data_IF_774333205795
#
_entry.id   IF_774333205795
#
_cell.length_a   1.000
_cell.length_b   1.000
_cell.length_c   1.000
_cell.angle_alpha   90.00
_cell.angle_beta   90.00
_cell.angle_gamma   90.00
#
_symmetry.space_group_name_H-M   'P 1'
#
loop_
_entity.id
_entity.type
_entity.pdbx_description
1 polymer ?
#
# COMPACT_ATOMS: atom_id res chain seq x y z
N UNK A 1 8.08 11.28 19.93
CA UNK A 1 8.07 9.93 19.67
C UNK A 1 8.28 9.39 18.64
N UNK A 2 10.04 8.71 18.52
CA UNK A 2 9.75 8.77 17.15
C UNK A 2 9.47 7.10 17.16
N UNK A 3 8.51 7.10 16.22
CA UNK A 3 7.88 6.15 15.71
C UNK A 3 9.12 4.48 14.76
N UNK A 4 9.42 3.75 15.27
CA UNK A 4 10.10 2.26 14.82
C UNK A 4 9.41 2.37 13.53
N UNK A 5 10.42 1.90 12.44
CA UNK A 5 9.92 1.56 11.23
C UNK A 5 9.32 -0.12 11.16
N UNK A 6 9.12 -0.78 12.55
CA UNK A 6 8.37 -2.15 12.65
C UNK A 6 7.27 -1.76 12.91
N UNK A 7 6.80 -0.51 13.63
CA UNK A 7 5.44 -0.15 14.16
C UNK A 7 4.94 0.36 12.82
N UNK A 8 5.78 0.90 11.76
CA UNK A 8 4.40 1.67 11.00
C UNK A 8 3.92 0.65 9.96
N UNK A 9 4.94 -0.76 10.12
CA UNK A 9 5.11 -1.55 9.10
C UNK A 9 3.71 -2.32 9.76
N UNK A 10 3.49 -2.56 10.29
CA UNK A 10 2.25 -2.98 11.53
C UNK A 10 0.92 -2.42 11.65
N UNK A 11 1.32 -1.08 11.74
CA UNK A 11 0.26 0.03 11.48
C UNK A 11 -0.47 -0.20 9.91
N UNK A 12 0.79 -0.26 8.81
CA UNK A 12 0.14 -0.68 7.62
C UNK A 12 -0.64 -1.83 7.71
N UNK A 13 -0.27 -2.98 8.00
CA UNK A 13 -1.13 -4.10 8.00
C UNK A 13 -2.19 -4.25 8.77
N UNK A 14 -2.28 -3.26 9.71
CA UNK A 14 -3.81 -3.11 10.39
C UNK A 14 -4.81 -2.36 9.76
N UNK A 15 -4.17 -1.05 8.61
CA UNK A 15 -5.18 -0.34 8.02
C UNK A 15 -5.11 -1.16 6.79
N UNK A 16 -4.67 -2.05 6.64
CA UNK A 16 -4.72 -2.38 4.73
C UNK A 16 -5.21 -3.75 5.14
N UNK A 17 -6.32 -4.06 5.94
CA UNK A 17 -7.08 -5.74 6.22
C UNK A 17 -8.10 -5.55 5.33
N UNK A 18 -9.00 -4.58 5.28
CA UNK A 18 -9.88 -4.73 4.19
C UNK A 18 -9.88 -4.71 2.76
N UNK A 19 -9.55 -5.53 2.11
CA UNK A 19 -8.97 -5.47 0.45
C UNK A 19 -10.31 -4.96 -0.47
N UNK A 20 -11.80 -4.67 0.25
CA UNK A 20 -12.48 -3.96 -0.72
C UNK A 20 -12.19 -2.68 -0.39
N UNK A 21 -11.93 -1.66 0.31
CA UNK A 21 -11.43 0.01 0.79
C UNK A 21 -10.15 -0.37 -0.24
N UNK A 22 -10.28 1.54 -0.74
CA UNK A 22 -9.13 2.08 -0.85
C UNK A 22 -7.68 2.71 0.19
N UNK A 23 -6.48 2.56 -0.14
CA UNK A 23 -5.67 2.75 1.06
C UNK A 23 -5.82 4.43 0.98
N UNK A 24 -5.74 5.10 2.31
CA UNK A 24 -5.92 6.38 2.27
C UNK A 24 -3.79 6.88 2.50
N UNK A 25 -3.94 8.01 1.85
CA UNK A 25 -2.72 8.65 2.23
C UNK A 25 -1.47 7.47 1.57
N UNK A 26 -1.35 7.41 0.70
CA UNK A 26 -0.17 6.26 0.21
C UNK A 26 1.03 7.21 -0.24
N UNK A 27 1.99 6.89 0.87
CA UNK A 27 3.66 6.91 0.33
C UNK A 27 4.40 6.30 -0.73
N UNK A 28 5.02 6.23 -1.49
CA UNK A 28 5.96 5.37 -2.08
C UNK A 28 6.25 4.18 -1.30
N UNK A 29 6.84 3.86 0.10
CA UNK A 29 6.91 2.67 0.56
C UNK A 29 5.63 2.17 0.94
N UNK A 30 4.87 2.74 1.27
CA UNK A 30 3.09 2.15 1.51
C UNK A 30 2.97 1.49 0.75
N UNK A 31 2.83 1.93 -0.27
CA UNK A 31 2.68 1.61 -2.08
C UNK A 31 3.12 0.11 -2.42
N UNK A 32 4.75 0.41 -1.93
CA UNK A 32 5.13 -0.83 -2.38
C UNK A 32 4.96 -1.80 -1.42
N UNK A 33 4.99 -1.37 0.15
CA UNK A 33 4.76 -2.30 0.96
C UNK A 33 3.22 -3.13 0.44
N UNK A 34 2.13 -2.66 0.21
CA UNK A 34 0.41 -2.98 -0.38
C UNK A 34 1.19 -3.71 -1.32
N UNK A 35 1.76 -3.13 -2.25
CA UNK A 35 1.85 -4.31 -3.53
C UNK A 35 2.39 -5.92 -3.11
N UNK A 36 3.06 -5.36 -2.35
CA UNK A 36 3.75 -7.08 -1.92
C UNK A 36 2.83 -7.98 -0.65
N UNK A 37 2.46 -6.78 0.05
CA UNK A 37 1.12 -8.28 0.83
C UNK A 37 0.40 -8.46 0.26
N UNK A 38 -0.42 -7.98 -0.45
CA UNK A 38 -2.02 -7.85 -1.41
C UNK A 38 -1.77 -8.34 -3.21
N UNK A 39 -0.51 -8.98 -3.16
CA UNK A 39 0.34 -9.14 -4.41
C UNK A 39 -0.81 -10.44 -4.60
N UNK A 40 -1.24 -11.67 -3.58
CA UNK A 40 -1.88 -12.94 -3.82
C UNK A 40 -2.73 -12.53 -4.41
N UNK A 41 -3.58 -11.85 -4.44
CA UNK A 41 -5.09 -11.17 -4.61
C UNK A 41 -5.40 -10.52 -6.44
N UNK A 42 -4.19 -9.50 -6.52
CA UNK A 42 -4.48 -8.93 -8.10
C UNK A 42 -5.53 -8.03 -8.11
N UNK A 43 -5.89 -8.18 -9.68
CA UNK A 43 -6.89 -7.55 -9.95
C UNK A 43 -8.38 -7.48 -9.07
N UNK A 44 -8.69 -8.31 -8.00
CA UNK A 44 -9.42 -8.39 -7.36
C UNK A 44 -9.31 -7.74 -5.90
N UNK A 45 -8.48 -6.86 -5.76
CA UNK A 45 -8.19 -6.67 -4.44
C UNK A 45 -8.22 -4.50 -4.99
N UNK A 46 -8.70 -3.59 -4.43
CA UNK A 46 -8.74 -2.46 -4.51
C UNK A 46 -7.59 -2.11 -4.14
N UNK A 47 -7.04 -1.96 -2.94
CA UNK A 47 -5.51 -1.69 -2.19
C UNK A 47 -4.65 -2.02 -3.05
N UNK A 48 -4.56 -3.30 -3.77
CA UNK A 48 -3.41 -3.83 -4.74
C UNK A 48 -3.66 -2.75 -5.85
N UNK A 49 -4.63 -2.47 -6.47
CA UNK A 49 -5.27 -1.85 -7.92
C UNK A 49 -4.89 -0.32 -7.62
N UNK A 50 -5.17 0.14 -6.23
CA UNK A 50 -4.61 1.88 -5.98
C UNK A 50 -3.34 2.13 -5.58
N UNK A 51 -2.32 0.85 -4.90
CA UNK A 51 -0.76 1.38 -4.67
C UNK A 51 -0.04 0.88 -6.11
N UNK A 52 -0.51 -0.06 -6.93
CA UNK A 52 -0.21 -0.33 -8.17
C UNK A 52 -0.57 1.25 -9.20
N UNK A 53 -1.40 1.76 -9.10
CA UNK A 53 -1.74 3.01 -9.80
C UNK A 53 -0.96 3.83 -9.41
N UNK A 54 -0.93 4.39 -8.26
CA UNK A 54 -0.08 5.32 -7.53
C UNK A 54 1.26 4.95 -8.11
N UNK A 55 2.05 3.84 -7.76
CA UNK A 55 3.65 3.38 -8.23
C UNK A 55 3.47 3.77 -10.10
N UNK A 56 2.54 3.46 -10.54
CA UNK A 56 2.77 3.74 -11.89
C UNK A 56 2.34 5.19 -12.71
N UNK A 57 1.69 6.10 -11.65
CA UNK A 57 1.77 7.08 -12.12
C UNK A 57 2.81 8.46 -11.90
N UNK A 58 3.73 7.92 -10.47
CA UNK A 58 4.75 7.96 -10.14
C UNK A 58 6.10 7.88 -10.93
N UNK A 59 6.18 6.74 -11.33
CA UNK A 59 7.10 6.63 -12.66
C UNK A 59 7.31 6.97 -13.55
N UNK A 60 5.72 7.71 -14.08
CA UNK A 60 5.10 8.80 -15.34
C UNK A 60 6.17 10.22 -15.31
N UNK A 61 6.02 10.46 -13.92
CA UNK A 61 6.40 11.78 -13.46
C UNK A 61 8.13 12.14 -13.10
N UNK A 62 8.78 11.03 -13.76
CA UNK A 62 10.31 10.94 -13.32
C UNK A 62 11.05 10.81 -15.07
#
# INVERSE_FOLDING_TARGET
MDVLPTDVRELWLVQSRDCAQDPEGLSYDRARFILTVHGGHGARCHQYLAASAFCFRRAAEK
#
